data_IF_225852603240
#
_entry.id   IF_225852603240
#
_cell.length_a   1.000
_cell.length_b   1.000
_cell.length_c   1.000
_cell.angle_alpha   90.00
_cell.angle_beta   90.00
_cell.angle_gamma   90.00
#
_symmetry.space_group_name_H-M   'P 1'
#
loop_
_entity.id
_entity.type
_entity.pdbx_description
1 polymer ?
#
# COMPACT_ATOMS: atom_id res chain seq x y z
N UNK A 1 -17.90 -55.01 -18.89
CA UNK A 1 -18.38 -53.96 -18.41
C UNK A 1 -17.52 -53.58 -16.91
N UNK A 2 -17.18 -54.55 -15.72
CA UNK A 2 -15.97 -54.09 -14.78
C UNK A 2 -14.82 -53.28 -15.33
N UNK A 3 -13.74 -53.95 -16.21
CA UNK A 3 -13.29 -53.45 -16.97
C UNK A 3 -12.86 -52.04 -17.18
N UNK A 4 -14.12 -51.89 -18.22
CA UNK A 4 -14.03 -50.35 -18.92
C UNK A 4 -14.49 -49.16 -17.78
N UNK A 5 -15.59 -49.88 -16.82
CA UNK A 5 -15.74 -49.23 -15.63
C UNK A 5 -14.88 -48.32 -14.39
N UNK A 6 -14.05 -49.50 -14.06
CA UNK A 6 -12.95 -48.97 -13.53
C UNK A 6 -11.70 -48.48 -14.46
N UNK A 7 -11.64 -48.35 -15.35
CA UNK A 7 -10.62 -47.19 -16.50
C UNK A 7 -11.55 -46.12 -16.49
N UNK A 8 -12.72 -45.71 -16.36
CA UNK A 8 -13.85 -44.63 -16.51
C UNK A 8 -13.45 -43.98 -15.02
N UNK A 9 -13.29 -45.07 -13.98
CA UNK A 9 -13.37 -44.27 -12.56
C UNK A 9 -11.90 -43.67 -12.44
N UNK A 10 -10.88 -44.26 -12.55
CA UNK A 10 -9.46 -43.74 -13.06
C UNK A 10 -9.25 -42.77 -13.49
N UNK A 11 -10.42 -42.29 -14.53
CA UNK A 11 -10.06 -40.93 -15.81
C UNK A 11 -10.42 -40.26 -14.77
N UNK A 12 -11.56 -40.19 -14.34
CA UNK A 12 -12.27 -39.21 -13.56
C UNK A 12 -11.46 -38.84 -11.91
N UNK A 13 -10.64 -39.38 -11.31
CA UNK A 13 -9.88 -39.44 -10.50
C UNK A 13 -8.68 -38.73 -10.86
N UNK A 14 -8.17 -38.89 -11.91
CA UNK A 14 -6.90 -38.30 -12.64
C UNK A 14 -7.52 -36.63 -12.67
N UNK A 15 -8.11 -36.18 -13.27
CA UNK A 15 -9.07 -35.06 -13.71
C UNK A 15 -8.94 -34.10 -12.25
N UNK A 16 -9.47 -34.61 -11.16
CA UNK A 16 -9.45 -33.99 -9.78
C UNK A 16 -8.42 -33.39 -9.44
N UNK A 17 -7.02 -33.80 -10.14
CA UNK A 17 -5.87 -33.33 -9.34
C UNK A 17 -5.53 -31.67 -9.83
N UNK A 18 -6.49 -31.36 -10.81
CA UNK A 18 -6.07 -29.34 -10.78
C UNK A 18 -6.07 -28.76 -9.20
N UNK A 19 -5.20 -28.99 -8.43
CA UNK A 19 -4.87 -28.01 -7.89
C UNK A 19 -4.68 -27.05 -7.59
N UNK A 20 -6.23 -25.99 -7.85
CA UNK A 20 -6.07 -24.36 -7.92
C UNK A 20 -5.59 -24.21 -6.05
N UNK A 21 -4.04 -24.02 -6.40
CA UNK A 21 -3.54 -23.43 -5.42
C UNK A 21 -4.70 -22.58 -5.06
N UNK A 22 -5.39 -22.52 -3.74
CA UNK A 22 -6.23 -21.49 -2.89
C UNK A 22 -4.94 -20.66 -2.42
N UNK A 23 -4.85 -19.84 -2.54
CA UNK A 23 -3.85 -18.26 -2.23
C UNK A 23 -4.29 -18.61 -1.00
N UNK A 24 -4.01 -19.22 -0.12
CA UNK A 24 -4.52 -18.78 1.38
C UNK A 24 -4.34 -17.13 1.66
N UNK A 25 -5.17 -16.58 1.29
CA UNK A 25 -5.04 -15.06 1.77
C UNK A 25 -4.87 -15.18 3.23
N UNK A 26 -4.50 -14.20 3.98
CA UNK A 26 -4.50 -13.95 5.33
C UNK A 26 -4.88 -13.59 5.35
N UNK A 27 -6.37 -13.83 6.02
CA UNK A 27 -7.54 -12.77 6.59
C UNK A 27 -7.57 -13.02 8.20
N UNK A 28 -6.35 -12.71 8.78
CA UNK A 28 -5.79 -12.92 9.69
C UNK A 28 -5.05 -11.91 10.80
N UNK A 29 -4.34 -11.80 9.85
CA UNK A 29 -3.30 -10.18 10.52
C UNK A 29 -3.73 -9.11 10.21
N UNK A 30 -4.21 -7.94 11.54
CA UNK A 30 -4.22 -6.71 11.34
C UNK A 30 -3.02 -6.02 10.57
N UNK A 31 -1.82 -6.21 11.16
CA UNK A 31 -0.93 -5.50 11.21
C UNK A 31 -0.40 -6.05 9.59
N UNK A 32 -0.82 -6.75 8.44
CA UNK A 32 -0.16 -7.84 7.37
C UNK A 32 -0.21 -6.15 6.57
N UNK A 33 0.66 -6.32 5.33
CA UNK A 33 0.83 -5.45 4.84
C UNK A 33 0.42 -5.49 3.15
N UNK A 34 -0.58 -5.12 2.44
CA UNK A 34 -1.15 -6.04 1.02
C UNK A 34 0.21 -5.64 0.21
N UNK A 35 1.18 -4.05 -0.46
CA UNK A 35 2.03 -4.04 -1.00
C UNK A 35 3.12 -4.72 -0.74
N UNK A 36 3.34 -4.75 0.38
CA UNK A 36 4.67 -5.98 0.78
C UNK A 36 4.25 -7.42 0.45
N UNK A 37 2.76 -7.67 0.64
CA UNK A 37 2.92 -8.92 0.39
C UNK A 37 2.81 -9.65 -0.88
N UNK A 38 2.94 -8.22 -1.73
CA UNK A 38 2.45 -8.30 -3.71
C UNK A 38 3.82 -8.24 -3.60
N UNK A 39 4.82 -7.55 -3.30
CA UNK A 39 6.30 -7.54 -3.20
C UNK A 39 6.84 -8.86 -3.23
N UNK A 40 6.55 -9.36 -1.84
CA UNK A 40 6.99 -11.00 -1.39
C UNK A 40 6.93 -12.04 -2.53
N UNK A 41 5.20 -11.98 -2.72
CA UNK A 41 5.09 -13.01 -4.00
C UNK A 41 5.53 -12.31 -5.29
N UNK A 42 5.40 -11.34 -5.99
CA UNK A 42 6.00 -11.17 -7.08
C UNK A 42 7.41 -11.44 -6.92
N UNK A 43 8.60 -11.58 -5.98
CA UNK A 43 9.61 -11.68 -5.95
C UNK A 43 9.54 -13.45 -6.03
N UNK A 44 8.76 -13.98 -5.71
CA UNK A 44 8.78 -15.94 -5.73
C UNK A 44 8.56 -16.07 -7.19
N UNK A 45 7.38 -15.15 -7.91
CA UNK A 45 6.99 -15.74 -10.01
C UNK A 45 8.69 -15.16 -10.28
N UNK A 46 9.33 -13.88 -9.91
CA UNK A 46 10.34 -13.68 -11.24
C UNK A 46 11.28 -14.43 -10.62
N UNK A 47 11.64 -15.09 -9.07
CA UNK A 47 12.72 -16.43 -9.07
C UNK A 47 13.00 -17.40 -9.90
N UNK A 48 11.59 -17.89 -10.42
CA UNK A 48 11.55 -18.98 -11.32
C UNK A 48 11.99 -19.28 -12.74
N UNK A 49 12.40 -20.30 -13.25
CA UNK A 49 13.32 -20.37 -14.43
C UNK A 49 12.41 -21.35 -15.53
N UNK A 50 11.63 -20.15 -16.55
CA UNK A 50 12.06 -19.12 -16.32
C UNK A 50 11.51 -18.19 -15.26
N UNK A 51 11.37 -16.63 -15.62
CA UNK A 51 10.38 -16.22 -14.69
C UNK A 51 9.28 -15.77 -14.96
N UNK A 52 8.57 -16.14 -13.97
CA UNK A 52 6.65 -15.85 -14.55
C UNK A 52 6.72 -14.36 -14.48
N UNK A 53 6.21 -13.16 -15.20
CA UNK A 53 6.07 -11.73 -16.03
C UNK A 53 4.29 -12.05 -15.85
N UNK A 54 4.09 -12.69 -15.99
CA UNK A 54 2.54 -12.93 -16.59
C UNK A 54 1.69 -12.65 -15.08
N UNK A 55 2.73 -13.81 -14.10
CA UNK A 55 1.61 -13.88 -12.49
C UNK A 55 2.24 -12.59 -11.75
N UNK A 56 3.72 -12.50 -12.13
CA UNK A 56 3.52 -11.11 -11.31
C UNK A 56 3.28 -9.65 -11.55
N UNK A 57 2.92 -9.67 -12.87
CA UNK A 57 1.68 -8.89 -13.58
C UNK A 57 0.15 -9.15 -12.79
N UNK A 58 -0.76 -10.18 -12.62
CA UNK A 58 -1.36 -10.06 -11.99
C UNK A 58 -1.65 -9.97 -10.79
N UNK A 59 -0.39 -9.91 -9.75
CA UNK A 59 -0.03 -10.09 -8.58
C UNK A 59 0.28 -8.44 -8.16
N UNK A 60 0.82 -7.69 -9.26
CA UNK A 60 0.98 -6.24 -9.03
C UNK A 60 -0.67 -5.76 -9.26
N UNK A 61 -1.46 -6.06 -9.96
CA UNK A 61 -2.55 -5.74 -9.99
C UNK A 61 -3.55 -5.68 -9.30
N UNK A 62 -3.48 -6.17 -8.35
CA UNK A 62 -4.19 -6.36 -6.95
C UNK A 62 -4.14 -5.55 -5.65
N UNK A 63 -3.21 -4.94 -5.96
CA UNK A 63 -2.13 -3.25 -5.18
C UNK A 63 -2.78 -2.18 -5.91
N UNK A 64 -2.81 -2.30 -6.86
CA UNK A 64 -2.32 -1.26 -7.94
C UNK A 64 -3.63 0.01 -7.84
N UNK A 65 -4.89 -0.27 -7.33
CA UNK A 65 -5.70 0.22 -7.19
C UNK A 65 -5.11 1.31 -6.07
N UNK A 66 -4.75 0.82 -4.65
CA UNK A 66 -4.35 1.50 -3.54
C UNK A 66 -3.17 2.41 -3.97
N UNK A 67 -2.14 1.81 -4.73
CA UNK A 67 -1.06 2.63 -4.90
C UNK A 67 -1.32 4.03 -5.92
N UNK A 68 -2.16 3.96 -6.81
CA UNK A 68 -2.36 4.89 -7.48
C UNK A 68 -3.72 5.64 -6.78
N UNK A 69 -4.30 4.99 -5.75
CA UNK A 69 -5.20 6.22 -4.51
C UNK A 69 -4.22 7.01 -4.35
N UNK A 70 -3.54 6.58 -3.80
CA UNK A 70 -2.50 6.90 -2.61
C UNK A 70 -0.98 7.51 -2.98
N UNK A 71 -0.55 7.23 -3.97
CA UNK A 71 0.92 7.14 -4.08
C UNK A 71 0.80 8.15 -5.34
N UNK A 72 -0.08 7.87 -6.21
CA UNK A 72 -0.35 8.69 -7.65
C UNK A 72 -0.24 7.27 -8.53
N UNK A 73 -0.19 7.91 -9.75
CA UNK A 73 -0.30 7.19 -11.26
C UNK A 73 1.31 6.37 -11.29
N UNK A 74 2.22 7.16 -11.44
CA UNK A 74 3.79 7.44 -12.11
C UNK A 74 4.43 6.09 -11.68
N UNK A 75 4.24 5.67 -10.41
CA UNK A 75 4.90 4.02 -9.72
C UNK A 75 4.06 3.40 -10.60
N UNK A 76 2.78 3.17 -10.59
CA UNK A 76 2.05 1.94 -11.74
C UNK A 76 2.30 2.19 -12.79
N UNK A 77 2.82 3.17 -13.69
CA UNK A 77 3.21 3.01 -14.93
C UNK A 77 4.83 2.63 -15.17
N UNK A 78 5.38 2.78 -13.91
CA UNK A 78 7.31 2.29 -13.92
C UNK A 78 7.16 1.07 -13.72
N UNK A 79 6.15 0.50 -13.04
CA UNK A 79 6.47 -0.71 -12.41
C UNK A 79 5.77 -1.92 -13.64
N UNK A 80 4.84 -1.20 -14.26
CA UNK A 80 3.90 -1.82 -15.67
C UNK A 80 4.79 -1.90 -16.60
N UNK A 81 5.60 -1.47 -16.98
CA UNK A 81 6.49 -1.11 -18.08
C UNK A 81 7.74 -2.16 -17.62
N UNK A 82 8.18 -2.07 -16.74
CA UNK A 82 9.32 -3.21 -16.55
C UNK A 82 8.68 -4.55 -16.34
N UNK A 83 7.51 -4.91 -16.13
CA UNK A 83 7.27 -5.56 -16.14
C UNK A 83 6.69 -6.42 -17.37
N UNK A 84 6.31 -5.26 -18.26
CA UNK A 84 6.21 -5.75 -19.94
C UNK A 84 7.41 -5.78 -20.58
N UNK A 85 8.48 -5.17 -20.30
CA UNK A 85 10.17 -5.10 -21.10
C UNK A 85 10.68 -6.48 -20.10
N UNK A 86 10.10 -7.39 -19.63
CA UNK A 86 10.86 -8.23 -18.44
C UNK A 86 12.08 -8.04 -18.04
N UNK A 87 12.12 -6.86 -17.38
CA UNK A 87 13.91 -6.57 -16.73
C UNK A 87 12.88 -6.47 -15.07
N UNK A 88 13.34 -7.42 -14.50
CA UNK A 88 13.55 -7.85 -13.04
C UNK A 88 14.40 -7.49 -12.58
N UNK A 89 15.25 -6.54 -12.62
CA UNK A 89 16.32 -5.89 -12.02
C UNK A 89 15.69 -4.96 -11.54
N UNK A 90 15.52 -4.18 -12.60
CA UNK A 90 14.19 -2.93 -12.44
C UNK A 90 13.05 -2.50 -11.89
N UNK A 91 12.38 -4.03 -12.60
CA UNK A 91 11.54 -4.45 -11.24
C UNK A 91 11.01 -4.26 -10.00
N UNK A 92 12.15 -4.95 -9.63
CA UNK A 92 12.72 -5.20 -7.67
C UNK A 92 13.05 -3.80 -7.67
N UNK A 93 13.89 -3.16 -8.16
CA UNK A 93 14.07 -1.92 -7.47
C UNK A 93 13.08 -1.06 -7.88
N UNK A 94 12.48 -0.68 -8.10
CA UNK A 94 10.94 0.20 -8.34
C UNK A 94 9.90 -0.45 -7.43
N UNK A 95 9.64 -1.31 -7.18
CA UNK A 95 8.90 -2.05 -5.87
C UNK A 95 9.90 -1.54 -4.72
N UNK A 96 10.71 -1.64 -4.59
CA UNK A 96 11.31 -1.76 -2.97
C UNK A 96 11.65 0.10 -2.64
N UNK A 97 11.50 1.14 -3.89
CA UNK A 97 10.77 2.12 -3.47
C UNK A 97 9.52 2.60 -3.54
N UNK A 98 9.30 2.15 -3.83
CA UNK A 98 7.65 2.10 -3.54
C UNK A 98 7.08 1.45 -2.11
N UNK A 99 7.71 0.60 -1.88
CA UNK A 99 7.83 -0.33 -0.39
C UNK A 99 7.94 1.10 0.52
N UNK A 100 9.17 1.52 0.28
CA UNK A 100 9.81 3.06 1.01
C UNK A 100 8.76 4.11 0.95
N UNK A 101 8.42 4.37 -0.27
CA UNK A 101 7.25 5.50 -0.53
C UNK A 101 5.73 4.88 0.38
N UNK A 102 5.80 4.10 0.69
CA UNK A 102 4.29 3.60 1.63
C UNK A 102 4.76 3.26 3.29
N UNK A 103 6.12 3.19 3.39
CA UNK A 103 6.52 3.53 4.62
C UNK A 103 6.84 4.94 5.03
N UNK A 104 6.72 6.25 4.22
CA UNK A 104 6.96 7.01 4.16
C UNK A 104 5.05 7.28 4.40
N UNK A 105 4.23 7.23 3.50
CA UNK A 105 2.97 7.46 3.53
C UNK A 105 2.04 6.85 5.10
N UNK A 106 2.34 5.67 5.41
CA UNK A 106 2.05 5.42 6.82
C UNK A 106 2.51 6.06 8.18
N UNK A 107 4.09 6.30 8.01
CA UNK A 107 4.36 6.85 9.51
C UNK A 107 3.50 8.51 9.73
N UNK A 108 3.59 9.40 8.29
CA UNK A 108 2.78 10.31 8.06
C UNK A 108 1.57 10.78 8.56
N UNK A 109 0.48 9.32 8.38
CA UNK A 109 -0.37 9.21 8.44
C UNK A 109 -0.31 8.90 10.04
N UNK A 110 0.56 8.25 10.70
CA UNK A 110 0.53 8.18 12.23
C UNK A 110 0.83 9.32 12.52
N UNK A 111 1.38 10.48 12.49
CA UNK A 111 2.45 12.03 12.77
C UNK A 111 0.29 12.52 12.76
N UNK A 112 0.06 12.51 11.74
CA UNK A 112 -1.65 13.25 12.20
C UNK A 112 -2.37 12.91 12.81
N UNK A 113 -2.64 11.38 12.75
CA UNK A 113 -3.39 10.68 13.76
C UNK A 113 -2.96 10.57 15.27
N UNK A 114 -1.50 10.89 16.03
CA UNK A 114 -0.73 10.44 16.93
C UNK A 114 -1.48 10.12 18.09
N UNK A 115 -2.78 11.18 18.31
CA UNK A 115 -3.19 11.18 19.47
C UNK A 115 -4.48 10.03 19.51
N UNK A 116 -4.87 9.57 18.60
CA UNK A 116 -5.47 7.91 18.72
C UNK A 116 -4.51 6.72 18.59
N UNK A 117 -4.70 6.52 19.46
CA UNK A 117 -3.28 5.40 20.17
C UNK A 117 -3.27 3.99 18.77
N UNK A 118 -4.79 3.38 19.14
CA UNK A 118 -5.10 2.34 18.11
C UNK A 118 -4.97 2.51 16.52
N UNK A 119 -5.25 3.24 16.21
CA UNK A 119 -4.99 3.93 14.47
C UNK A 119 -3.45 4.20 14.22
N UNK A 120 -3.04 4.77 15.20
CA UNK A 120 -1.30 5.14 15.18
C UNK A 120 -0.36 4.04 15.41
N UNK A 121 -1.10 3.14 16.20
CA UNK A 121 -0.52 1.41 16.58
C UNK A 121 -0.19 0.85 15.43
N UNK A 122 -1.66 0.43 14.81
CA UNK A 122 -2.17 0.42 13.64
C UNK A 122 -1.46 0.47 12.47
N UNK A 123 -1.39 1.75 12.28
CA UNK A 123 -0.38 1.86 11.23
C UNK A 123 1.08 2.07 11.05
N UNK A 124 1.63 1.95 12.32
CA UNK A 124 2.78 1.73 12.82
C UNK A 124 3.35 0.23 12.41
N UNK A 125 2.44 -0.62 12.77
CA UNK A 125 2.66 -1.68 12.79
C UNK A 125 2.82 -2.48 11.01
N UNK A 126 1.65 -1.68 9.97
CA UNK A 126 1.77 -1.59 8.50
C UNK A 126 3.23 -0.99 8.19
N UNK A 127 3.61 -0.51 8.75
CA UNK A 127 4.68 0.68 8.20
C UNK A 127 6.13 -0.41 8.78
N UNK A 128 6.13 -1.17 9.63
CA UNK A 128 7.14 -1.98 10.11
C UNK A 128 6.62 -3.16 9.36
N UNK A 129 5.72 -3.78 8.88
CA UNK A 129 5.44 -4.79 8.14
C UNK A 129 6.09 -4.35 6.63
N UNK A 130 6.06 -3.38 6.35
CA UNK A 130 6.50 -3.30 5.19
C UNK A 130 7.76 -3.18 4.92
N UNK A 131 8.50 -2.43 6.13
CA UNK A 131 10.27 -2.50 6.53
C UNK A 131 10.90 -3.98 6.82
N UNK A 132 9.61 -4.97 7.06
CA UNK A 132 10.23 -6.47 7.09
C UNK A 132 10.29 -6.86 5.49
N UNK A 133 9.75 -6.11 4.65
CA UNK A 133 9.81 -6.95 3.38
C UNK A 133 11.13 -6.41 2.93
N UNK A 134 11.60 -5.20 3.51
CA UNK A 134 12.67 -4.71 2.36
C UNK A 134 13.77 -4.88 3.14
N UNK A 135 13.57 -5.08 4.44
CA UNK A 135 14.89 -5.57 5.54
C UNK A 135 16.09 -6.49 5.08
N UNK A 136 15.42 -7.64 4.38
CA UNK A 136 16.59 -8.54 3.69
C UNK A 136 17.72 -8.26 2.25
N UNK A 137 17.61 -7.09 1.49
CA UNK A 137 17.45 -5.65 1.02
C UNK A 137 18.55 -4.79 1.67
N UNK A 138 18.11 -4.08 2.41
CA UNK A 138 19.00 -3.30 3.38
C UNK A 138 19.92 -4.02 4.11
N UNK A 139 19.42 -5.48 4.10
CA UNK A 139 20.84 -5.64 5.65
C UNK A 139 21.73 -6.49 4.66
N UNK A 140 21.56 -7.03 3.56
CA UNK A 140 22.75 -6.85 2.10
C UNK A 140 23.48 -6.32 2.12
N UNK A 141 22.91 -4.63 1.94
CA UNK A 141 24.27 -3.49 2.13
C UNK A 141 24.48 -3.19 3.12
N UNK A 142 23.86 -3.21 4.42
CA UNK A 142 24.50 -2.54 5.75
C UNK A 142 23.18 -3.08 6.87
N UNK A 143 23.84 -4.12 7.50
CA UNK A 143 23.45 -5.13 8.85
C UNK A 143 23.18 -3.80 9.56
N UNK A 144 24.04 -2.86 9.74
CA UNK A 144 24.13 -1.96 10.73
C UNK A 144 22.83 -1.05 10.50
N UNK A 145 22.54 -0.56 9.16
CA UNK A 145 21.37 0.57 9.16
C UNK A 145 20.08 -0.15 9.01
N UNK A 146 20.06 -1.65 8.79
CA UNK A 146 19.08 -2.48 9.22
C UNK A 146 18.72 -2.84 10.40
N UNK A 147 19.38 -2.58 11.50
CA UNK A 147 19.21 -2.85 12.85
C UNK A 147 18.86 -1.30 13.13
N UNK A 148 19.25 -0.37 13.14
CA UNK A 148 18.78 0.94 13.46
C UNK A 148 17.40 1.23 12.92
N UNK A 149 17.02 1.21 11.77
CA UNK A 149 15.77 1.11 11.09
C UNK A 149 14.93 -0.12 12.32
N UNK A 150 15.12 -0.89 12.27
CA UNK A 150 13.93 -1.89 13.15
C UNK A 150 14.28 -1.18 14.68
N UNK A 151 15.02 -0.36 15.11
CA UNK A 151 15.43 0.24 16.67
C UNK A 151 14.34 1.20 16.57
N UNK A 152 14.73 2.02 15.59
CA UNK A 152 13.28 3.46 15.17
C UNK A 152 12.07 3.21 15.24
N UNK A 153 11.76 1.89 14.83
CA UNK A 153 10.30 1.53 14.55
C UNK A 153 9.51 0.68 16.03
N UNK A 154 10.83 0.21 16.83
CA UNK A 154 10.76 0.10 18.08
C UNK A 154 10.35 1.61 19.14
N UNK A 155 11.73 2.63 18.97
CA UNK A 155 11.38 3.72 19.63
C UNK A 155 10.13 4.88 19.62
N UNK A 156 9.87 4.35 17.79
CA UNK A 156 8.20 5.03 17.18
C UNK A 156 6.96 4.59 18.34
N UNK A 157 7.07 2.74 18.06
CA UNK A 157 6.24 2.50 19.07
C UNK A 157 5.89 3.08 20.67
N UNK A 158 7.25 3.03 20.62
CA UNK A 158 7.36 3.12 22.89
C UNK A 158 6.91 4.74 22.42
N UNK A 159 6.62 5.43 21.57
CA UNK A 159 6.58 7.33 21.66
C UNK A 159 5.04 7.33 21.22
N UNK A 160 4.16 6.14 21.55
CA UNK A 160 2.81 6.26 20.90
C UNK A 160 2.69 6.33 22.35
N UNK A 161 3.31 5.80 23.25
CA UNK A 161 3.12 6.00 24.93
C UNK A 161 2.02 4.44 24.63
N UNK A 162 0.73 4.22 26.32
CA UNK A 162 -0.03 3.13 26.34
C UNK A 162 -0.85 4.05 27.25
N UNK A 163 -2.11 3.97 26.76
CA UNK A 163 -3.35 3.82 27.37
C UNK A 163 -3.45 3.44 28.74
N UNK A 164 -3.33 2.22 28.76
CA UNK A 164 -2.95 1.18 30.15
C UNK A 164 -4.27 0.63 30.14
N UNK A 165 -4.29 -0.48 30.31
CA UNK A 165 -5.77 -1.36 30.68
C UNK A 165 -6.27 -0.80 31.66
N UNK A 166 -7.80 -0.28 31.78
CA UNK A 166 -8.17 1.11 33.44
C UNK A 166 -7.09 1.65 33.73
N UNK A 167 -5.98 2.53 33.28
CA UNK A 167 -5.44 3.32 33.40
C UNK A 167 -4.17 1.87 33.92
N UNK A 168 -4.18 0.91 34.04
CA UNK A 168 -2.95 0.46 34.73
C UNK A 168 -1.93 0.20 33.45
N UNK A 169 -0.71 0.33 33.51
CA UNK A 169 0.30 0.69 32.67
C UNK A 169 0.26 1.41 31.70
N UNK A 170 -0.17 2.88 31.90
CA UNK A 170 0.20 3.97 31.53
C UNK A 170 1.00 4.57 31.49
N UNK A 171 1.25 4.89 29.76
CA UNK A 171 2.98 5.62 29.61
C UNK A 171 2.26 6.90 29.05
N UNK A 172 2.58 8.45 29.12
CA UNK A 172 2.66 9.25 28.36
C UNK A 172 3.56 9.12 26.73
N UNK A 173 2.53 9.48 25.86
CA UNK A 173 3.20 9.86 24.38
C UNK A 173 3.79 11.01 23.94
N UNK A 174 4.68 10.70 22.83
CA UNK A 174 6.00 11.89 23.43
C UNK A 174 6.30 11.98 21.27
N UNK A 175 5.10 12.77 20.81
CA UNK A 175 4.89 13.23 19.24
C UNK A 175 6.88 13.68 19.05
N UNK A 176 7.46 14.53 19.91
CA UNK A 176 8.49 14.71 19.42
C UNK A 176 10.09 13.67 19.59
N UNK A 177 9.28 12.53 20.23
CA UNK A 177 10.33 11.38 20.31
C UNK A 177 9.94 10.04 18.92
N UNK A 178 8.89 10.42 18.78
CA UNK A 178 8.07 9.78 17.08
C UNK A 178 8.93 10.48 15.74
N UNK A 179 8.52 11.84 15.90
CA UNK A 179 9.06 12.16 15.17
C UNK A 179 11.06 12.22 14.89
N UNK A 180 11.61 12.37 16.10
CA UNK A 180 12.92 12.15 15.56
C UNK A 180 12.99 10.41 14.78
N UNK A 181 12.49 9.60 15.20
CA UNK A 181 12.28 8.06 15.33
C UNK A 181 11.97 8.03 13.24
N UNK A 182 10.86 8.49 13.11
CA UNK A 182 10.16 8.82 11.67
C UNK A 182 11.43 9.35 10.85
N UNK A 183 11.92 10.76 10.95
CA UNK A 183 13.29 11.51 10.58
C UNK A 183 14.22 10.65 10.20
N UNK A 184 14.72 9.56 11.25
CA UNK A 184 15.95 8.39 10.66
C UNK A 184 15.25 7.75 10.12
N UNK A 185 14.43 6.76 10.52
CA UNK A 185 14.16 5.81 9.29
C UNK A 185 13.55 6.28 7.89
N UNK A 186 13.26 7.56 7.87
CA UNK A 186 12.98 8.22 5.99
C UNK A 186 13.87 8.60 5.91
N UNK A 187 15.51 9.36 6.28
CA UNK A 187 16.51 9.43 6.25
C UNK A 187 17.11 8.08 5.46
N UNK A 188 17.00 7.44 5.91
CA UNK A 188 18.28 6.49 5.85
C UNK A 188 17.31 5.22 4.61
N UNK A 189 16.00 5.36 4.37
CA UNK A 189 15.18 4.74 3.59
C UNK A 189 15.65 5.58 2.43
N UNK A 190 15.72 6.80 2.80
CA UNK A 190 15.83 7.86 1.02
C UNK A 190 17.58 7.47 1.07
N UNK A 191 18.72 7.41 1.62
CA UNK A 191 19.71 7.16 1.25
C UNK A 191 19.84 5.76 0.80
N UNK A 192 19.35 4.40 0.97
CA UNK A 192 19.12 3.35 0.64
C UNK A 192 19.08 2.93 -0.64
N UNK A 193 17.85 3.94 -0.67
CA UNK A 193 16.91 3.63 -2.40
C UNK A 193 17.17 5.33 -3.01
N UNK A 194 18.06 5.52 -2.62
CA UNK A 194 18.44 6.91 -3.31
C UNK A 194 17.12 7.46 -3.89
N UNK A 195 16.17 7.82 -3.03
CA UNK A 195 15.17 8.61 -3.09
C UNK A 195 15.06 10.04 -2.67
N UNK A 196 15.06 11.11 -4.04
CA UNK A 196 15.65 12.27 -3.33
C UNK A 196 14.17 13.12 -2.56
N UNK A 197 12.95 13.13 -2.85
CA UNK A 197 12.12 13.30 -1.92
C UNK A 197 11.05 12.02 -1.51
N UNK A 198 10.20 11.97 -0.84
CA UNK A 198 8.87 10.75 -0.22
C UNK A 198 7.63 11.78 -0.93
N UNK A 199 8.07 13.41 -1.16
CA UNK A 199 6.53 14.21 -1.80
C UNK A 199 5.87 13.30 -3.11
N UNK A 200 5.16 12.34 -3.22
CA UNK A 200 3.65 12.40 -3.98
C UNK A 200 4.44 11.53 -5.49
N UNK A 201 4.77 10.50 -5.87
CA UNK A 201 4.44 9.69 -6.40
C UNK A 201 5.63 9.85 -7.87
N UNK A 202 6.41 10.95 -7.51
CA UNK A 202 7.83 11.06 -8.97
C UNK A 202 8.88 10.34 -8.08
N UNK A 203 9.03 9.31 -8.85
CA UNK A 203 10.06 8.36 -9.25
C UNK A 203 10.76 9.35 -9.92
N UNK A 204 12.36 10.07 -9.24
CA UNK A 204 13.29 10.65 -9.99
C UNK A 204 13.96 9.50 -11.11
N UNK A 205 12.99 9.99 -12.34
CA UNK A 205 13.82 9.16 -13.91
C UNK A 205 14.99 9.68 -14.01
N UNK A 206 16.12 9.60 -14.21
CA UNK A 206 17.29 10.03 -13.97
C UNK A 206 17.26 11.21 -15.41
N UNK A 207 17.75 12.32 -15.23
CA UNK A 207 17.67 13.95 -16.00
C UNK A 207 17.27 13.49 -17.68
N UNK A 208 16.11 13.81 -17.93
CA UNK A 208 15.89 14.18 -19.11
C UNK A 208 14.90 15.51 -19.12
N UNK A 209 15.16 16.38 -19.95
CA UNK A 209 14.12 17.92 -19.48
C UNK A 209 12.75 17.14 -19.99
N UNK A 210 11.99 17.66 -19.24
CA UNK A 210 10.36 18.01 -19.40
C UNK A 210 9.75 18.65 -18.38
N UNK A 211 9.73 20.43 -18.86
CA UNK A 211 8.94 20.91 -18.10
C UNK A 211 7.82 20.77 -17.63
N UNK A 212 7.69 21.36 -16.21
CA UNK A 212 6.32 21.73 -15.15
C UNK A 212 5.13 21.65 -16.37
N UNK A 213 4.23 21.31 -15.70
CA UNK A 213 2.73 21.94 -14.93
C UNK A 213 2.36 21.36 -14.44
N UNK A 214 2.67 22.06 -13.10
CA UNK A 214 1.73 22.64 -12.03
C UNK A 214 0.43 22.43 -12.70
N UNK A 215 -0.93 22.12 -12.26
CA UNK A 215 -2.42 21.75 -11.89
C UNK A 215 -2.75 21.08 -10.76
N UNK A 216 -2.75 22.12 -9.93
CA UNK A 216 -3.36 21.31 -8.75
C UNK A 216 -5.04 21.63 -9.11
N UNK A 217 -5.76 20.60 -9.45
CA UNK A 217 -7.23 20.21 -9.82
C UNK A 217 -7.83 19.58 -9.10
N UNK A 218 -7.49 20.32 -7.59
CA UNK A 218 -8.35 19.69 -6.54
C UNK A 218 -9.78 20.89 -6.48
N UNK A 219 -10.67 20.80 -6.84
CA UNK A 219 -11.95 21.53 -7.04
C UNK A 219 -11.47 23.17 -7.13
N UNK A 220 -11.17 23.91 -8.35
CA UNK A 220 -11.71 25.34 -7.89
C UNK A 220 -13.21 25.66 -7.26
N UNK A 221 -13.47 26.21 -6.44
CA UNK A 221 -14.16 26.52 -6.30
C UNK A 221 -15.25 27.94 -6.47
N UNK A 222 -14.06 28.24 -7.30
CA UNK A 222 -14.83 29.47 -8.56
C UNK A 222 -15.48 29.51 -9.23
N UNK A 223 -15.25 27.82 -10.00
CA UNK A 223 -16.12 27.69 -11.58
C UNK A 223 -17.27 27.18 -11.00
N UNK A 224 -17.83 28.19 -11.74
CA UNK A 224 -19.91 28.12 -11.93
C UNK A 224 -20.31 26.78 -12.31
N UNK A 225 -19.10 26.26 -12.65
CA UNK A 225 -19.65 24.76 -13.66
C UNK A 225 -19.50 23.38 -12.37
N UNK A 226 -18.66 23.54 -11.65
CA UNK A 226 -18.51 22.87 -10.55
C UNK A 226 -19.83 22.57 -9.74
N UNK A 227 -20.40 23.80 -8.90
CA UNK A 227 -21.64 24.14 -8.41
C UNK A 227 -22.88 23.26 -9.11
N UNK A 228 -22.83 23.33 -10.89
CA UNK A 228 -24.13 22.50 -11.55
C UNK A 228 -24.94 21.19 -10.56
N UNK A 229 -23.79 20.29 -10.19
CA UNK A 229 -24.41 18.89 -10.06
C UNK A 229 -24.86 19.26 -8.09
N UNK A 230 -24.50 19.63 -7.81
CA UNK A 230 -25.10 20.36 -6.44
C UNK A 230 -26.66 21.13 -6.07
N UNK A 231 -26.69 21.89 -7.25
CA UNK A 231 -28.35 22.99 -7.66
C UNK A 231 -29.21 21.46 -7.95
N UNK A 232 -28.69 20.52 -9.06
CA UNK A 232 -29.52 19.93 -9.36
C UNK A 232 -29.95 18.53 -8.22
N UNK A 233 -29.19 18.14 -7.36
CA UNK A 233 -29.65 17.80 -5.71
C UNK A 233 -30.38 18.63 -5.30
N UNK A 234 -29.99 19.88 -4.65
CA UNK A 234 -30.88 20.30 -3.95
C UNK A 234 -32.39 20.60 -4.57
N UNK A 235 -32.41 20.56 -6.30
CA UNK A 235 -33.78 20.89 -6.72
C UNK A 235 -34.57 19.34 -6.84
N UNK A 236 -33.99 18.47 -6.82
CA UNK A 236 -34.55 17.46 -6.87
C UNK A 236 -35.26 16.62 -5.11
N UNK A 237 -34.41 17.38 -4.13
CA UNK A 237 -34.87 16.84 -2.65
C UNK A 237 -35.83 18.14 -2.34
N UNK A 238 -35.84 19.00 -3.16
CA UNK A 238 -37.07 20.56 -2.70
C UNK A 238 -38.68 20.10 -3.34
N UNK A 239 -38.57 19.45 -4.87
CA UNK A 239 -39.62 18.88 -5.30
C UNK A 239 -39.87 17.12 -4.79
N UNK A 240 -38.93 16.48 -3.95
CA UNK A 240 -39.63 15.65 -3.04
C UNK A 240 -39.72 15.99 -2.02
N UNK A 241 -39.98 16.86 -1.48
CA UNK A 241 -40.33 17.47 -0.10
C UNK A 241 -41.74 18.43 -0.29
N UNK A 242 -41.65 19.10 -1.48
CA UNK A 242 -43.02 19.56 -1.63
C UNK A 242 -43.84 18.48 -1.96
N UNK A 243 -43.92 17.42 -2.75
CA UNK A 243 -44.23 16.28 -3.51
C UNK A 243 -45.02 15.70 -1.82
N UNK A 244 -44.23 15.08 -1.23
CA UNK A 244 -44.29 14.37 0.03
C UNK A 244 -45.28 15.25 1.12
N UNK A 245 -45.21 16.47 1.29
CA UNK A 245 -46.31 17.36 2.22
C UNK A 245 -47.28 17.49 1.26
N UNK A 246 -47.37 17.72 0.05
CA UNK A 246 -48.85 17.73 -0.37
C UNK A 246 -49.52 16.39 -0.89
N UNK A 247 -48.72 15.38 -0.88
CA UNK A 247 -49.51 14.33 -0.50
C UNK A 247 -49.74 13.36 0.96
N UNK A 248 -49.62 14.58 2.26
CA UNK A 248 -50.10 14.03 3.53
C UNK A 248 -51.05 15.24 3.66
N UNK A 249 -51.51 16.35 2.51
CA UNK A 249 -52.64 17.38 3.08
C UNK A 249 -53.86 16.88 2.27
N UNK A 250 -53.63 15.83 1.48
CA UNK A 250 -54.76 15.09 0.34
C UNK A 250 -55.05 13.75 1.37
#
# INVERSE_FOLDING_TARGET
>A
MKKTFLSLIGLILISLSIHSSAFAYSYGDPNEEKIAEAYKNMQVQLDENPPDYAEAKKIYKTVQEEVDMHMGPEPTKVIMENIENENKEELIQNMEKLLALNISRRLENVDENFKDYDTSKRLLAKGFATYEALSPRVAKSSKEMDTEIRDEFNKALESLGNPGLFGVGKSEASQDSFNKSKEIILNDLKKEFEIKDFTSGHFSVEEGESTASETTDWTDLASLKNWLPIVIIVAVLALVAVYAVRKRKR
#
